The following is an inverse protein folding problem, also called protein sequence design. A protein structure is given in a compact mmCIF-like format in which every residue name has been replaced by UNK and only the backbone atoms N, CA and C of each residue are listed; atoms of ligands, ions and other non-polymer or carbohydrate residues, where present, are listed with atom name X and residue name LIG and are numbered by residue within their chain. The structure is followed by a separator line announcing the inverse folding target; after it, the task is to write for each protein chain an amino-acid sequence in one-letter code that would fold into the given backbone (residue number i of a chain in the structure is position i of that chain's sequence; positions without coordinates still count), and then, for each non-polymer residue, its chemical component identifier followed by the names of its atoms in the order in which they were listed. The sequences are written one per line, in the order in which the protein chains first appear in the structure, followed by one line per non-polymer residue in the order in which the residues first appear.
data_IF_066950230918
#
_entry.id   IF_066950230918
#
_cell.length_a   1.000
_cell.length_b   1.000
_cell.length_c   1.000
_cell.angle_alpha   90.00
_cell.angle_beta   90.00
_cell.angle_gamma   90.00
#
_symmetry.space_group_name_H-M   'P 1'
#
loop_
_entity.id
_entity.type
_entity.pdbx_description
1 polymer ?
#
# COMPACT_ATOMS: atom_id res chain seq x y z
N UNK A 1 8.54 23.34 -1.89
CA UNK A 1 8.07 22.37 -2.33
C UNK A 1 7.34 21.71 -0.71
N UNK A 2 6.10 21.52 0.31
CA UNK A 2 6.26 21.23 1.51
C UNK A 2 5.85 19.57 0.95
N UNK A 3 6.06 18.58 1.62
CA UNK A 3 6.14 17.00 1.60
C UNK A 3 6.15 16.54 2.78
N UNK A 4 4.89 16.18 2.97
CA UNK A 4 4.04 15.39 3.95
C UNK A 4 3.96 13.67 3.67
N UNK A 5 4.98 12.68 4.50
CA UNK A 5 4.67 11.46 4.08
C UNK A 5 4.26 10.41 5.32
N UNK A 6 3.29 10.20 5.46
CA UNK A 6 2.72 10.01 6.52
C UNK A 6 2.84 8.52 7.03
N UNK A 7 3.78 8.31 7.85
CA UNK A 7 3.71 6.78 8.38
C UNK A 7 2.62 6.50 9.71
N UNK A 8 2.14 5.77 8.41
CA UNK A 8 0.76 4.56 9.15
C UNK A 8 1.07 3.77 10.10
N UNK A 9 1.00 3.60 11.70
CA UNK A 9 1.06 2.65 12.45
C UNK A 9 -0.12 2.84 13.53
N UNK A 10 -0.62 1.24 13.73
CA UNK A 10 -1.08 1.31 14.88
C UNK A 10 -0.60 1.09 16.03
N UNK A 11 0.64 1.23 16.54
CA UNK A 11 1.34 1.06 17.65
C UNK A 11 2.67 2.30 17.75
N UNK A 12 3.06 2.61 18.93
CA UNK A 12 4.65 3.27 18.92
C UNK A 12 5.39 2.97 18.49
N UNK A 13 6.29 4.01 17.64
CA UNK A 13 7.22 3.27 16.61
C UNK A 13 8.05 4.26 16.98
N UNK A 14 10.09 3.83 16.57
CA UNK A 14 10.69 4.77 16.11
C UNK A 14 10.12 5.58 14.90
N UNK A 15 10.11 6.69 15.29
CA UNK A 15 10.06 7.53 13.30
C UNK A 15 11.76 8.23 13.00
N UNK A 16 11.62 7.90 11.29
CA UNK A 16 12.42 8.83 10.74
C UNK A 16 12.67 10.16 11.00
N UNK A 17 14.41 10.21 11.03
CA UNK A 17 14.30 11.80 11.30
C UNK A 17 14.16 13.24 10.39
N UNK A 18 13.79 12.75 9.35
CA UNK A 18 13.60 13.47 8.11
C UNK A 18 12.32 14.46 8.60
N UNK A 19 12.23 15.63 8.12
CA UNK A 19 11.13 16.29 8.67
C UNK A 19 9.60 15.74 8.17
N UNK A 20 9.94 15.56 6.71
CA UNK A 20 8.48 14.86 5.99
C UNK A 20 7.91 13.55 6.38
N UNK A 21 8.22 12.95 7.52
CA UNK A 21 7.81 11.70 7.58
C UNK A 21 7.14 12.37 9.06
N UNK A 22 6.09 11.85 8.73
CA UNK A 22 4.61 12.74 9.51
C UNK A 22 3.88 11.23 10.40
N UNK A 23 4.27 10.98 11.65
CA UNK A 23 4.08 9.86 12.27
C UNK A 23 2.16 9.83 12.22
N UNK A 24 1.61 8.68 11.57
CA UNK A 24 0.14 9.06 12.03
C UNK A 24 -0.69 7.33 12.16
N UNK A 25 -1.09 7.81 13.34
CA UNK A 25 -1.77 6.53 14.26
C UNK A 25 -3.61 6.49 13.45
N UNK A 26 -3.61 4.89 13.16
CA UNK A 26 -4.63 4.64 12.70
C UNK A 26 -5.33 4.13 13.05
N UNK A 27 -6.73 3.73 13.59
CA UNK A 27 -7.92 2.75 13.70
C UNK A 27 -8.44 3.45 15.56
N UNK A 28 -9.63 2.40 15.82
CA UNK A 28 -10.14 2.81 16.68
C UNK A 28 -9.37 3.12 18.43
N UNK A 29 -8.59 2.96 18.16
CA UNK A 29 -7.52 2.77 19.62
C UNK A 29 -7.89 4.22 20.11
N UNK A 30 -8.54 4.00 21.59
CA UNK A 30 -8.58 5.05 22.09
C UNK A 30 -7.39 5.73 22.85
N UNK A 31 -6.45 5.30 23.05
CA UNK A 31 -5.29 6.05 23.23
C UNK A 31 -4.21 6.48 22.55
N UNK A 32 -4.17 7.69 22.84
CA UNK A 32 -3.87 8.85 21.38
C UNK A 32 -1.91 8.64 21.62
N UNK A 33 -1.12 8.45 21.21
CA UNK A 33 0.43 8.74 20.80
C UNK A 33 0.58 9.61 20.81
N UNK A 34 1.07 10.32 21.82
CA UNK A 34 1.77 11.43 21.77
C UNK A 34 2.85 11.77 20.40
N UNK A 35 2.52 13.02 20.14
CA UNK A 35 2.91 13.22 18.64
C UNK A 35 2.67 12.93 17.11
N UNK A 36 1.96 11.78 17.20
CA UNK A 36 1.23 11.42 16.44
C UNK A 36 -0.03 11.93 15.76
N UNK A 37 -0.17 12.30 14.50
CA UNK A 37 -1.85 12.42 14.18
C UNK A 37 -2.70 11.39 14.15
N UNK A 38 -3.66 11.85 14.19
CA UNK A 38 -4.77 10.76 14.53
C UNK A 38 -6.20 11.18 13.21
N UNK A 39 -6.17 9.82 12.60
CA UNK A 39 -7.35 9.64 11.22
C UNK A 39 -8.41 9.48 11.73
N UNK A 40 -9.01 9.84 12.74
CA UNK A 40 -10.35 9.26 13.56
C UNK A 40 -10.70 11.32 13.76
N UNK A 41 -10.00 11.82 12.76
CA UNK A 41 -10.39 13.65 13.27
C UNK A 41 -10.30 14.11 11.68
N UNK A 42 -11.29 15.43 12.19
CA UNK A 42 -11.80 15.96 10.86
C UNK A 42 -12.74 15.04 10.00
N UNK A 43 -12.85 14.83 8.47
CA UNK A 43 -13.52 14.28 7.67
C UNK A 43 -12.91 12.75 7.43
N UNK A 44 -13.33 11.87 7.88
CA UNK A 44 -12.40 10.48 7.96
C UNK A 44 -13.50 9.20 7.97
N UNK A 45 -12.79 8.10 7.57
CA UNK A 45 -13.16 6.96 7.55
C UNK A 45 -12.72 5.86 8.38
N UNK A 46 -11.77 6.73 9.42
CA UNK A 46 -11.14 5.86 10.47
C UNK A 46 -11.94 4.30 10.98
N UNK A 47 -13.15 4.69 11.40
CA UNK A 47 -14.42 3.61 11.31
C UNK A 47 -14.04 1.87 10.59
N UNK A 48 -13.59 2.42 9.54
CA UNK A 48 -13.18 1.07 8.72
C UNK A 48 -12.08 0.84 8.60
N UNK A 49 -10.84 0.98 9.35
CA UNK A 49 -9.43 0.85 9.44
C UNK A 49 -9.49 -0.74 9.37
N UNK A 50 -10.76 -1.69 10.25
CA UNK A 50 -10.04 -2.91 10.07
C UNK A 50 -10.05 -3.44 8.69
N UNK A 51 -11.04 -3.08 7.78
CA UNK A 51 -11.26 -3.75 6.84
C UNK A 51 -10.70 -3.23 5.38
N UNK A 52 -10.06 -1.27 5.45
CA UNK A 52 -9.50 -0.50 4.78
C UNK A 52 -8.34 -0.65 5.26
N UNK A 53 -7.73 -0.75 6.13
CA UNK A 53 -6.46 -0.82 6.56
C UNK A 53 -5.74 0.78 6.68
N UNK A 54 -4.28 0.87 5.98
CA UNK A 54 -4.13 2.05 5.75
C UNK A 54 -4.46 3.01 4.86
N UNK A 55 -5.84 3.11 4.24
CA UNK A 55 -6.16 3.55 3.16
C UNK A 55 -7.35 4.38 4.38
N UNK A 56 -7.44 4.56 5.42
CA UNK A 56 -7.90 5.06 6.24
C UNK A 56 -7.50 6.38 6.36
N UNK A 57 -5.91 6.21 6.65
CA UNK A 57 -4.54 7.49 6.77
C UNK A 57 -4.84 7.92 5.28
N UNK A 58 -5.33 7.57 4.24
CA UNK A 58 -4.64 7.67 2.91
C UNK A 58 -6.08 9.16 2.83
N UNK A 59 -7.60 8.77 2.94
CA UNK A 59 -8.42 9.29 2.54
C UNK A 59 -8.16 10.28 3.77
N UNK A 60 -7.96 10.43 4.74
CA UNK A 60 -7.48 11.51 6.13
C UNK A 60 -6.84 12.49 5.54
N UNK A 61 -5.57 12.27 5.00
CA UNK A 61 -4.90 13.00 4.54
C UNK A 61 -5.39 13.74 3.27
N UNK A 62 -5.77 13.03 2.27
CA UNK A 62 -6.72 13.72 1.27
C UNK A 62 -7.94 14.89 1.84
N UNK A 63 -8.16 14.33 2.70
CA UNK A 63 -9.48 15.79 3.26
C UNK A 63 -9.09 16.85 3.93
N UNK A 64 -7.86 16.28 4.97
CA UNK A 64 -7.30 17.06 6.19
C UNK A 64 -6.11 18.08 5.73
N UNK A 65 -5.26 17.77 4.81
CA UNK A 65 -4.11 18.10 4.59
C UNK A 65 -3.89 18.55 3.26
N UNK A 66 -2.62 19.86 3.58
CA UNK A 66 -2.82 20.62 1.72
C UNK A 66 -1.12 20.93 1.58
N UNK A 67 -0.33 19.73 1.88
CA UNK A 67 0.86 19.90 1.54
C UNK A 67 1.16 19.73 0.01
N UNK A 68 2.09 20.24 -0.38
CA UNK A 68 2.25 19.50 -1.83
C UNK A 68 2.41 18.23 -2.76
N UNK A 69 3.12 17.63 -2.14
CA UNK A 69 3.42 16.09 -2.01
C UNK A 69 3.46 15.72 -0.75
N UNK A 70 2.04 14.61 -1.09
CA UNK A 70 1.57 13.82 -0.14
C UNK A 70 1.83 12.08 -0.12
N UNK A 71 2.38 11.49 0.71
CA UNK A 71 3.04 10.16 0.73
C UNK A 71 2.32 9.07 2.17
N UNK A 72 2.34 7.72 1.54
CA UNK A 72 2.20 7.20 2.69
C UNK A 72 2.99 5.63 2.42
N UNK A 73 3.70 5.79 3.51
CA UNK A 73 4.42 4.24 3.89
C UNK A 73 4.43 3.97 5.56
N UNK A 74 4.73 2.69 5.77
CA UNK A 74 3.76 1.77 6.75
C UNK A 74 5.15 2.26 8.28
N UNK A 75 5.05 1.73 9.39
CA UNK A 75 5.93 2.30 10.22
C UNK A 75 7.04 1.03 10.38
N UNK A 76 6.72 0.22 9.62
CA UNK A 76 7.73 -0.84 9.37
C UNK A 76 8.81 -0.92 8.04
N UNK A 77 7.90 -0.42 6.53
CA UNK A 77 8.59 0.14 5.32
C UNK A 77 8.65 0.94 4.95
N UNK A 78 10.15 1.41 4.40
CA UNK A 78 10.15 2.66 4.19
C UNK A 78 10.85 2.93 2.45
N UNK A 79 11.02 3.63 1.86
CA UNK A 79 11.75 3.76 0.50
C UNK A 79 12.99 3.83 1.10
N UNK A 80 13.53 3.15 0.23
CA UNK A 80 15.25 3.80 0.55
C UNK A 80 16.09 4.65 -0.23
N UNK A 81 17.05 5.61 0.83
CA UNK A 81 17.61 6.16 -0.15
C UNK A 81 18.19 5.97 -1.89
N UNK A 82 17.50 4.67 -2.27
CA UNK A 82 17.98 4.39 -3.56
C UNK A 82 19.31 2.66 -3.67
N UNK A 83 19.58 2.75 -2.36
CA UNK A 83 19.99 1.37 -2.28
C UNK A 83 19.12 0.42 -1.87
N UNK A 84 19.74 -1.06 -1.76
CA UNK A 84 18.77 -2.02 -1.48
C UNK A 84 19.96 -2.68 -0.11
N UNK A 85 19.60 -2.44 1.04
CA UNK A 85 20.15 -2.94 2.35
C UNK A 85 19.58 -3.90 3.30
N UNK A 86 19.84 -5.11 2.32
CA UNK A 86 18.87 -6.35 2.87
C UNK A 86 19.84 -6.75 4.64
N UNK A 87 21.05 -6.71 4.58
CA UNK A 87 21.42 -7.27 5.85
C UNK A 87 22.27 -6.29 6.72
N UNK A 88 22.03 -4.98 6.31
CA UNK A 88 21.96 -3.89 7.29
C UNK A 88 21.15 -4.03 8.29
N UNK A 89 22.13 -3.55 9.61
CA UNK A 89 21.44 -3.04 10.89
C UNK A 89 19.98 -2.53 10.78
N UNK A 90 19.40 -2.80 11.63
CA UNK A 90 17.63 -1.41 11.62
C UNK A 90 18.92 -0.08 11.81
N UNK A 91 19.68 0.20 12.44
CA UNK A 91 20.09 2.03 12.53
C UNK A 91 20.33 2.15 11.36
N UNK A 92 21.17 0.98 10.50
CA UNK A 92 21.95 1.74 9.13
C UNK A 92 20.58 1.63 8.09
N UNK A 93 19.30 1.16 8.15
CA UNK A 93 18.30 1.06 7.82
C UNK A 93 17.21 2.19 8.44
N UNK A 94 17.73 3.02 9.48
CA UNK A 94 17.09 3.98 9.41
C UNK A 94 17.73 5.15 9.15
N UNK A 95 19.23 5.13 9.05
CA UNK A 95 19.80 6.17 8.45
C UNK A 95 20.17 6.17 6.91
N UNK A 96 18.99 5.60 6.13
CA UNK A 96 18.94 5.46 4.48
C UNK A 96 17.91 5.64 4.15
N UNK A 97 16.93 5.69 5.04
CA UNK A 97 15.66 6.18 4.50
C UNK A 97 15.79 6.95 3.52
N UNK A 98 14.65 7.53 2.30
CA UNK A 98 14.60 8.51 1.54
C UNK A 98 14.46 9.69 2.38
N UNK A 99 15.53 10.57 1.59
CA UNK A 99 15.31 11.82 2.62
C UNK A 99 14.37 12.81 1.55
N UNK A 100 13.88 13.74 2.05
CA UNK A 100 13.36 15.45 1.49
C UNK A 100 14.23 15.69 0.32
N UNK A 101 15.45 15.81 0.38
CA UNK A 101 16.07 15.90 -0.96
C UNK A 101 16.16 14.74 -2.02
N UNK A 102 15.92 13.89 -1.82
CA UNK A 102 16.03 12.36 -2.88
C UNK A 102 14.36 12.02 -3.40
N UNK A 103 13.50 12.58 -2.38
CA UNK A 103 12.06 12.91 -2.65
C UNK A 103 11.65 14.24 -3.74
N UNK A 104 12.68 15.26 -3.30
CA UNK A 104 12.59 16.36 -4.56
C UNK A 104 13.15 16.23 -5.42
N UNK A 105 14.59 15.98 -5.91
CA UNK A 105 14.38 15.11 -7.14
C UNK A 105 14.22 14.12 -7.88
N UNK A 106 13.23 13.27 -7.39
CA UNK A 106 12.36 11.93 -7.81
C UNK A 106 11.49 12.79 -8.47
N UNK A 107 10.72 13.74 -7.59
CA UNK A 107 9.60 14.46 -7.91
C UNK A 107 9.90 15.42 -9.06
N UNK A 108 10.72 15.73 -9.48
CA UNK A 108 11.04 16.83 -10.13
C UNK A 108 11.15 16.69 -12.02
N UNK A 109 11.35 14.97 -12.01
CA UNK A 109 11.63 14.53 -13.00
C UNK A 109 10.02 13.34 -13.33
N UNK A 110 9.28 13.03 -12.55
CA UNK A 110 8.61 12.35 -12.11
C UNK A 110 7.11 12.64 -11.17
N UNK A 111 6.04 12.08 -11.38
CA UNK A 111 4.96 12.78 -10.98
C UNK A 111 4.75 11.82 -9.28
N UNK A 112 5.56 10.72 -9.20
CA UNK A 112 5.05 9.70 -8.22
C UNK A 112 6.28 9.32 -8.35
N UNK A 113 6.76 8.29 -7.01
CA UNK A 113 7.10 7.08 -6.01
C UNK A 113 6.44 5.94 -5.99
N UNK A 114 7.11 4.86 -6.16
CA UNK A 114 6.12 3.63 -6.16
C UNK A 114 7.21 3.09 -5.66
N UNK A 115 7.29 1.50 -4.55
CA UNK A 115 7.60 0.63 -4.80
C UNK A 115 8.44 -0.16 -5.78
N UNK A 116 9.68 -0.59 -5.94
CA UNK A 116 9.85 -1.69 -6.84
C UNK A 116 8.59 -3.01 -6.79
N UNK A 117 8.45 -2.93 -8.37
CA UNK A 117 7.42 -4.12 -8.25
C UNK A 117 7.99 -5.19 -8.05
N UNK A 118 6.56 -6.10 -6.95
CA UNK A 118 6.92 -7.32 -7.04
C UNK A 118 6.60 -8.07 -7.91
N UNK A 119 7.80 -9.30 -8.03
CA UNK A 119 7.31 -10.49 -9.21
C UNK A 119 7.28 -11.92 -8.66
N UNK A 120 6.02 -11.89 -9.33
CA UNK A 120 5.26 -13.44 -9.08
C UNK A 120 6.25 -14.39 -10.39
N UNK A 121 6.74 -15.38 -9.90
CA UNK A 121 7.29 -16.07 -10.94
C UNK A 121 6.88 -17.33 -11.32
N UNK A 122 5.27 -17.66 -11.13
CA UNK A 122 4.91 -19.16 -11.63
C UNK A 122 3.26 -18.28 -11.34
N UNK A 123 2.65 -17.13 -11.38
CA UNK A 123 1.71 -17.19 -10.78
C UNK A 123 1.32 -15.84 -11.75
N UNK A 124 0.19 -15.42 -12.02
CA UNK A 124 -0.39 -13.80 -12.44
C UNK A 124 -1.33 -13.11 -10.93
N UNK A 125 -1.33 -11.73 -11.03
CA UNK A 125 -2.09 -11.62 -10.27
C UNK A 125 -3.60 -12.30 -10.01
N UNK A 126 -3.77 -12.57 -10.94
CA UNK A 126 -4.98 -13.17 -10.39
C UNK A 126 -5.32 -14.42 -9.86
N UNK A 127 -4.47 -15.13 -10.69
CA UNK A 127 -4.44 -16.67 -10.09
C UNK A 127 -3.26 -16.63 -8.55
N UNK A 128 -2.34 -15.64 -8.16
CA UNK A 128 -2.26 -15.26 -6.94
C UNK A 128 -3.47 -14.67 -5.87
N UNK A 129 -3.89 -13.95 -6.36
CA UNK A 129 -5.16 -13.47 -5.37
C UNK A 129 -5.98 -14.60 -5.14
N UNK A 130 -6.58 -15.57 -6.07
CA UNK A 130 -7.43 -16.37 -5.86
C UNK A 130 -6.81 -17.53 -5.00
N UNK A 131 -5.19 -17.62 -5.28
CA UNK A 131 -4.84 -18.71 -4.17
C UNK A 131 -4.97 -18.26 -2.85
N UNK A 132 -4.52 -16.69 -2.27
CA UNK A 132 -4.55 -16.20 -1.07
C UNK A 132 -6.16 -15.11 -0.33
N UNK A 133 -7.12 -14.94 -1.11
CA UNK A 133 -8.27 -14.55 -0.85
C UNK A 133 -9.11 -14.83 -1.74
N UNK A 134 -10.25 -14.41 -1.54
CA UNK A 134 -11.98 -14.66 -2.21
C UNK A 134 -12.18 -14.06 -3.54
N UNK A 135 -11.67 -14.89 -4.95
CA UNK A 135 -11.77 -14.34 -5.87
C UNK A 135 -12.98 -13.82 -6.32
N UNK A 136 -13.71 -13.74 -5.39
CA UNK A 136 -15.24 -13.66 -6.00
C UNK A 136 -15.25 -12.07 -5.73
N UNK A 137 -14.81 -11.75 -4.20
CA UNK A 137 -14.18 -10.09 -4.74
C UNK A 137 -13.23 -9.41 -5.42
N UNK A 138 -13.00 -9.71 -6.21
CA UNK A 138 -12.08 -9.07 -7.45
C UNK A 138 -12.99 -8.77 -8.94
N UNK A 139 -13.53 -10.53 -9.16
CA UNK A 139 -14.92 -10.55 -9.60
C UNK A 139 -16.11 -8.80 -10.02
N UNK A 140 -16.05 -8.79 -7.84
CA UNK A 140 -16.99 -7.98 -7.52
C UNK A 140 -16.97 -6.95 -7.78
N UNK A 141 -15.22 -6.46 -7.77
CA UNK A 141 -14.14 -5.26 -8.45
C UNK A 141 -14.80 -5.17 -9.72
N UNK A 142 -13.97 -5.90 -10.88
CA UNK A 142 -14.61 -5.85 -12.05
C UNK A 142 -15.63 -5.32 -12.47
N UNK A 143 -17.04 -5.86 -11.95
CA UNK A 143 -18.17 -5.41 -11.87
C UNK A 143 -18.37 -4.04 -11.87
N UNK A 144 -18.02 -3.35 -10.82
CA UNK A 144 -18.35 -2.39 -10.28
C UNK A 144 -17.43 -1.28 -11.38
N UNK A 145 -16.48 -1.94 -12.00
CA UNK A 145 -15.67 -0.90 -12.93
C UNK A 145 -16.33 -0.77 -14.25
N UNK A 146 -16.89 -1.94 -14.69
CA UNK A 146 -17.48 -2.06 -15.80
C UNK A 146 -18.86 -1.16 -15.49
N UNK A 147 -19.52 -0.89 -14.42
CA UNK A 147 -20.99 -0.15 -14.35
C UNK A 147 -20.32 1.32 -14.17
N UNK A 148 -19.47 1.30 -13.33
CA UNK A 148 -19.16 3.03 -12.74
C UNK A 148 -17.90 3.74 -13.56
N UNK A 149 -17.03 2.78 -14.88
CA UNK A 149 -15.60 3.11 -15.14
C UNK A 149 -15.20 2.72 -15.44
N UNK A 150 -16.56 1.86 -16.84
CA UNK A 150 -16.09 0.96 -18.03
C UNK A 150 -14.58 1.57 -18.62
N UNK A 151 -14.04 2.76 -18.70
CA UNK A 151 -12.85 2.89 -19.55
C UNK A 151 -11.89 2.45 -18.56
N UNK A 152 -11.83 1.96 -17.06
CA UNK A 152 -10.59 1.17 -16.32
C UNK A 152 -10.64 -0.02 -16.52
N UNK A 153 -11.66 -0.71 -17.47
CA UNK A 153 -11.56 -2.31 -17.84
C UNK A 153 -10.68 -2.67 -17.97
N UNK A 154 -10.47 -2.41 -19.24
CA UNK A 154 -9.02 -2.56 -19.98
C UNK A 154 -8.02 -3.04 -19.27
N UNK A 155 -7.76 -1.93 -18.43
CA UNK A 155 -6.39 -1.75 -17.85
C UNK A 155 -6.37 -3.11 -16.45
N UNK A 156 -7.70 -2.46 -15.95
CA UNK A 156 -8.07 -3.90 -14.62
C UNK A 156 -7.34 -5.73 -15.34
N UNK A 157 -7.80 -5.90 -16.77
CA UNK A 157 -8.23 -6.94 -17.40
C UNK A 157 -6.64 -7.11 -17.73
N UNK A 158 -5.67 -6.05 -18.00
CA UNK A 158 -4.57 -6.23 -18.07
C UNK A 158 -3.32 -6.35 -16.62
N UNK A 159 -3.98 -5.97 -15.41
CA UNK A 159 -3.00 -5.76 -14.46
C UNK A 159 -2.76 -6.86 -13.87
N UNK A 160 -4.61 -7.79 -13.75
CA UNK A 160 -4.59 -9.48 -13.45
C UNK A 160 -3.84 -10.07 -14.19
N UNK A 161 -3.59 -9.69 -15.47
CA UNK A 161 -2.80 -10.73 -15.68
C UNK A 161 -1.46 -10.94 -15.56
N UNK A 162 -0.83 -9.78 -14.94
CA UNK A 162 0.38 -9.81 -15.25
C UNK A 162 1.08 -10.51 -13.85
N UNK A 163 2.55 -10.45 -14.03
CA UNK A 163 3.61 -11.16 -13.09
C UNK A 163 4.04 -10.43 -12.14
N UNK A 164 3.80 -9.53 -12.33
CA UNK A 164 4.47 -8.13 -11.29
C UNK A 164 3.43 -7.16 -10.98
N UNK A 165 3.67 -6.42 -9.55
CA UNK A 165 2.31 -5.22 -9.03
C UNK A 165 3.19 -5.05 -7.94
N UNK A 166 2.89 -3.68 -7.99
CA UNK A 166 3.23 -2.18 -6.95
C UNK A 166 2.72 -3.06 -5.44
N UNK A 167 3.14 -3.53 -4.42
CA UNK A 167 2.54 -3.83 -3.28
C UNK A 167 2.24 -3.08 -2.36
N UNK A 168 1.69 -3.16 -1.58
CA UNK A 168 1.39 -2.56 0.26
C UNK A 168 1.13 -1.04 -0.48
N UNK A 169 0.18 -1.01 -1.00
CA UNK A 169 -0.53 0.55 -0.92
C UNK A 169 0.79 1.78 -0.61
N UNK A 170 2.19 1.54 -0.51
CA UNK A 170 2.60 2.52 -0.77
C UNK A 170 2.71 3.53 -1.44
N UNK A 171 3.35 4.90 -1.34
CA UNK A 171 3.55 5.84 -2.74
C UNK A 171 3.69 7.03 -2.13
N UNK A 172 4.34 7.85 -3.01
CA UNK A 172 4.55 9.54 -2.31
C UNK A 172 4.46 9.80 -3.87
N UNK A 173 3.82 11.27 -4.11
CA UNK A 173 3.01 11.86 -4.91
C UNK A 173 2.62 13.20 -5.16
N UNK A 174 2.48 14.00 -6.40
CA UNK A 174 2.11 15.44 -6.00
C UNK A 174 0.34 15.35 -5.37
N UNK A 175 0.35 16.61 -4.49
CA UNK A 175 -0.98 16.08 -3.73
C UNK A 175 -2.01 15.77 -4.97
N UNK A 176 -2.14 16.92 -5.70
CA UNK A 176 -3.26 16.55 -6.70
C UNK A 176 -3.49 15.55 -7.44
N UNK A 177 -2.55 14.56 -7.42
CA UNK A 177 -2.70 12.77 -7.85
C UNK A 177 -2.90 12.21 -6.95
N UNK A 178 -2.10 12.45 -5.58
CA UNK A 178 -2.48 11.27 -4.39
C UNK A 178 -4.59 11.37 -4.23
N UNK A 179 -4.59 12.53 -4.15
CA UNK A 179 -5.96 12.79 -3.76
C UNK A 179 -6.68 12.35 -4.49
N UNK A 180 -6.65 12.86 -6.39
CA UNK A 180 -7.42 12.56 -7.22
C UNK A 180 -7.48 10.48 -7.08
N UNK A 181 -6.55 9.95 -6.54
CA UNK A 181 -6.13 8.55 -7.10
C UNK A 181 -7.24 8.25 -5.67
N UNK A 182 -7.03 8.99 -4.40
CA UNK A 182 -7.30 8.19 -3.20
C UNK A 182 -9.12 8.72 -3.60
N UNK A 183 -9.89 10.01 -4.26
CA UNK A 183 -10.76 9.64 -4.66
C UNK A 183 -11.45 9.00 -5.18
N UNK A 184 -11.04 8.70 -6.79
CA UNK A 184 -11.06 7.06 -7.18
C UNK A 184 -11.19 6.40 -6.66
N UNK A 185 -10.44 5.32 -5.96
CA UNK A 185 -9.82 4.30 -5.47
C UNK A 185 -11.00 4.35 -4.29
N UNK A 186 -11.41 5.55 -3.32
CA UNK A 186 -13.07 5.09 -2.14
C UNK A 186 -14.34 5.00 -2.73
N UNK A 187 -14.38 5.46 -4.02
CA UNK A 187 -15.50 5.56 -4.32
C UNK A 187 -15.84 4.10 -5.32
N UNK A 188 -14.82 3.41 -5.62
CA UNK A 188 -14.97 1.90 -6.30
C UNK A 188 -14.81 0.95 -4.90
N UNK A 189 -13.95 1.49 -3.93
CA UNK A 189 -14.01 0.18 -2.78
C UNK A 189 -15.23 0.53 -1.83
N UNK A 190 -16.08 1.69 -2.04
CA UNK A 190 -16.94 1.53 -1.54
C UNK A 190 -18.72 1.30 -2.29
N UNK A 191 -18.34 1.11 -3.25
CA UNK A 191 -19.35 0.36 -4.07
C UNK A 191 -19.31 -1.02 -4.21
N UNK A 192 -17.44 -1.79 -3.71
CA UNK A 192 -17.38 -3.22 -3.72
C UNK A 192 -17.83 -3.65 -2.04
N UNK A 193 -17.72 -2.87 -1.43
CA UNK A 193 -18.14 -3.00 0.41
C UNK A 193 -19.81 -3.23 0.11
N UNK A 194 -20.81 -2.37 -0.91
CA UNK A 194 -21.92 -2.61 -0.37
C UNK A 194 -22.39 -4.02 -1.31
N UNK A 195 -21.55 -4.21 -1.98
CA UNK A 195 -21.69 -5.51 -2.65
C UNK A 195 -21.33 -7.25 -2.27
N UNK A 196 -20.28 -7.24 -1.21
CA UNK A 196 -19.41 -8.12 -0.71
C UNK A 196 -19.75 -8.41 0.70
N UNK A 197 -20.71 -9.76 0.98
CA UNK A 197 -20.50 -10.15 2.49
C UNK A 197 -18.96 -10.63 3.10
N UNK A 198 -18.54 -10.17 4.19
CA UNK A 198 -17.18 -10.18 4.72
C UNK A 198 -17.47 -10.72 6.27
N UNK A 199 -18.80 -11.47 6.42
CA UNK A 199 -19.07 -11.59 7.97
C UNK A 199 -18.33 -12.65 8.69
N UNK A 200 -18.70 -13.70 7.51
CA UNK A 200 -17.78 -14.76 7.73
C UNK A 200 -16.32 -15.24 7.55
N UNK A 201 -15.62 -14.24 7.34
CA UNK A 201 -14.25 -13.97 7.02
C UNK A 201 -13.41 -13.87 8.08
N UNK A 202 -12.40 -14.10 8.29
CA UNK A 202 -11.28 -14.28 8.93
C UNK A 202 -11.27 -12.76 9.26
N UNK A 203 -10.30 -12.61 10.96
CA UNK A 203 -9.62 -10.83 10.44
C UNK A 203 -8.78 -10.75 9.73
N UNK A 204 -8.18 -11.90 8.81
CA UNK A 204 -6.87 -11.49 8.11
C UNK A 204 -7.61 -11.15 6.65
N UNK A 205 -8.48 -11.98 6.34
CA UNK A 205 -9.56 -11.71 4.96
C UNK A 205 -10.29 -10.66 4.98
N UNK A 206 -10.71 -10.23 6.34
CA UNK A 206 -11.39 -9.05 6.24
C UNK A 206 -10.70 -7.78 5.72
N UNK A 207 -9.57 -7.75 5.36
CA UNK A 207 -8.76 -6.63 4.85
C UNK A 207 -9.11 -6.43 3.54
N UNK A 208 -9.86 -7.42 2.95
CA UNK A 208 -9.92 -7.30 1.55
C UNK A 208 -9.74 -6.27 0.73
N UNK A 209 -10.25 -4.71 1.12
CA UNK A 209 -10.32 -3.76 0.59
C UNK A 209 -9.22 -3.12 0.33
N UNK A 210 -7.85 -3.29 1.51
CA UNK A 210 -6.35 -3.33 1.43
C UNK A 210 -5.52 -4.06 0.66
N UNK A 211 -6.22 -5.59 0.43
CA UNK A 211 -6.03 -5.98 -0.72
C UNK A 211 -5.88 -5.46 -2.19
N UNK A 212 -7.19 -5.85 -2.49
CA UNK A 212 -7.91 -5.16 -3.74
C UNK A 212 -7.19 -3.76 -4.28
N UNK A 213 -7.02 -2.74 -3.09
CA UNK A 213 -6.15 -1.38 -3.83
C UNK A 213 -4.87 -1.59 -4.07
N UNK A 214 -3.98 -2.69 -3.49
CA UNK A 214 -3.20 -3.10 -4.46
C UNK A 214 -2.64 -3.06 -5.87
N UNK A 215 -3.77 -4.13 -6.23
CA UNK A 215 -3.94 -4.04 -7.67
C UNK A 215 -4.59 -2.96 -8.64
N UNK A 216 -5.39 -2.11 -7.97
CA UNK A 216 -6.20 -1.09 -7.96
C UNK A 216 -5.55 0.10 -8.30
N UNK A 217 -4.62 0.37 -7.84
CA UNK A 217 -2.78 1.50 -7.59
C UNK A 217 -2.46 1.49 -9.27
N UNK A 218 -2.25 -0.18 -9.47
CA UNK A 218 -1.56 -0.25 -10.87
C UNK A 218 -2.61 0.22 -12.31
N UNK A 219 -3.77 -0.27 -11.46
CA UNK A 219 -5.04 0.14 -13.05
C UNK A 219 -5.18 1.58 -13.26
N UNK A 220 -5.13 2.02 -12.19
CA UNK A 220 -5.57 3.77 -12.23
C UNK A 220 -4.01 4.36 -12.89
N UNK A 221 -2.76 4.32 -12.44
CA UNK A 221 -1.47 4.58 -12.93
C UNK A 221 -1.81 4.40 -14.61
N UNK A 222 -2.14 3.15 -14.50
CA UNK A 222 -1.89 2.77 -15.80
C UNK A 222 -2.88 3.60 -16.76
N UNK A 223 -3.86 3.96 -16.77
CA UNK A 223 -4.67 4.55 -16.92
C UNK A 223 -5.09 5.80 -17.44
N UNK A 224 -4.31 5.92 -16.16
CA UNK A 224 -4.16 7.77 -16.59
C UNK A 224 -2.77 8.60 -16.70
N UNK A 225 -2.25 7.10 -17.05
CA UNK A 225 -0.46 7.11 -18.20
C UNK A 225 0.48 8.29 -16.65
N UNK A 226 0.42 8.13 -15.48
CA UNK A 226 1.23 8.46 -14.54
C UNK A 226 2.65 8.05 -14.44
N UNK A 227 3.58 9.40 -14.82
CA UNK A 227 4.96 9.44 -14.83
C UNK A 227 5.24 8.98 -13.40
N UNK A 228 6.33 7.53 -13.27
CA UNK A 228 6.32 7.25 -11.84
C UNK A 228 8.01 6.60 -12.07
N UNK A 229 8.60 6.84 -10.82
CA UNK A 229 10.02 6.09 -10.27
C UNK A 229 9.71 4.96 -9.22
N UNK A 230 10.37 4.18 -9.15
CA UNK A 230 10.50 2.89 -8.24
C UNK A 230 11.59 2.74 -7.33
N UNK A 231 11.22 3.00 -5.99
CA UNK A 231 12.27 2.83 -5.13
C UNK A 231 12.25 1.44 -4.23
N UNK A 232 13.47 1.06 -4.29
CA UNK A 232 13.70 -0.18 -3.26
C UNK A 232 12.92 -0.02 -1.70
N UNK A 233 12.08 -0.99 -1.30
CA UNK A 233 11.84 -0.70 0.66
C UNK A 233 12.29 -1.44 1.02
N UNK A 234 12.94 -1.01 2.49
CA UNK A 234 13.27 -1.48 3.37
C UNK A 234 12.71 -1.96 4.45
N UNK A 235 12.71 -3.32 4.87
CA UNK A 235 12.01 -3.60 5.63
C UNK A 235 12.59 -3.22 7.63
N UNK A 236 12.05 -2.68 8.45
CA UNK A 236 12.79 -2.43 9.70
C UNK A 236 12.14 -3.82 10.82
N UNK A 237 11.52 -4.34 10.60
CA UNK A 237 11.50 -5.64 10.92
C UNK A 237 12.68 -6.88 11.19
N UNK A 238 13.03 -7.86 11.73
CA UNK A 238 13.99 -8.70 11.52
C UNK A 238 13.42 -10.00 10.57
N UNK A 239 14.12 -10.09 9.41
CA UNK A 239 13.33 -11.34 8.55
C UNK A 239 14.39 -11.93 8.44
N UNK A 240 12.97 -13.43 8.94
CA UNK A 240 13.70 -14.82 9.12
C UNK A 240 14.13 -15.31 7.46
N UNK A 241 15.47 -15.36 7.06
CA UNK A 241 15.70 -15.01 5.62
C UNK A 241 15.22 -16.85 5.51
N UNK A 242 15.98 -17.83 6.15
CA UNK A 242 16.27 -18.94 6.28
C UNK A 242 14.71 -19.33 6.22
N UNK A 243 13.81 -19.02 7.19
CA UNK A 243 12.42 -19.51 7.02
C UNK A 243 11.77 -19.52 5.65
N UNK A 244 12.00 -18.03 5.09
CA UNK A 244 11.89 -17.64 3.93
C UNK A 244 12.05 -18.48 2.60
N UNK A 245 13.31 -18.74 2.56
CA UNK A 245 13.99 -19.54 1.90
C UNK A 245 13.53 -20.96 1.82
N UNK A 246 13.46 -21.28 2.84
CA UNK A 246 12.83 -22.95 2.92
C UNK A 246 11.20 -22.97 2.44
N UNK A 247 10.67 -21.61 3.14
CA UNK A 247 9.51 -21.76 2.70
C UNK A 247 9.21 -21.90 1.10
N UNK A 248 10.27 -21.04 0.57
CA UNK A 248 9.75 -21.16 -0.99
C UNK A 248 10.15 -22.23 -1.64
N UNK A 249 11.38 -22.78 -1.19
CA UNK A 249 11.76 -24.65 -1.93
C UNK A 249 10.91 -25.26 -1.38
N UNK A 250 9.91 -25.06 -0.49
CA UNK A 250 9.56 -26.12 -0.29
C UNK A 250 8.06 -25.67 -1.21
N UNK A 251 7.45 -24.77 -0.86
CA UNK A 251 6.49 -24.22 -2.06
C UNK A 251 6.71 -24.61 -3.46
N UNK A 252 8.44 -24.73 -4.12
CA UNK A 252 8.70 -25.03 -5.32
C UNK A 252 8.74 -26.23 -5.71
N UNK A 253 8.68 -27.74 -4.57
CA UNK A 253 8.80 -28.50 -4.52
C UNK A 253 7.19 -29.43 -4.59
N UNK A 254 6.19 -28.75 -3.66
CA UNK A 254 4.83 -29.49 -3.20
C UNK A 254 4.05 -28.70 -3.92
N UNK A 255 4.30 -27.90 -4.10
CA UNK A 255 3.35 -26.82 -4.76
C UNK A 255 2.12 -26.38 -4.06
N UNK A 256 1.80 -26.34 -2.44
CA UNK A 256 1.44 -26.02 -1.44
C UNK A 256 2.31 -25.33 -0.50
N UNK A 257 1.34 -24.34 0.02
CA UNK A 257 1.83 -23.15 1.21
C UNK A 257 2.23 -23.93 2.43
N UNK A 258 3.58 -23.43 3.05
CA UNK A 258 4.68 -23.77 4.21
C UNK A 258 3.90 -23.90 5.18
N UNK A 259 3.53 -24.55 6.25
CA UNK A 259 3.05 -24.96 7.35
C UNK A 259 4.07 -23.32 8.57
N UNK A 260 5.36 -23.29 7.75
CA UNK A 260 6.16 -21.65 8.19
C UNK A 260 5.86 -20.78 7.82
N UNK A 261 4.73 -20.75 7.12
CA UNK A 261 4.04 -19.38 6.20
C UNK A 261 3.21 -18.42 7.40
N UNK A 262 2.76 -19.09 8.65
CA UNK A 262 2.13 -18.77 9.40
C UNK A 262 3.46 -17.84 10.74
#
# INVERSE_FOLDING_TARGET
MKAEVYVVSHKKTKMPKDEIYLPLQVGKDPENFKGFLRDNTGDNISAKNENYCELTAQYWATKNRTADVKGLVHYRRFFSNGKRNFFASVDKKYQDIMTSETLQKALQEYDMILPKKRNYYIETSWSHYEHVHHIKDLETTRQVLVEKYPDHVPFFDQAVKRRSVHMFNMMIAKSELFDAYTTWLIDVLSEVEKRTDISDYTPYEKRIYGFISELLLDVWVDKNQISYVEYPVMFMGKQNWVKKISSFLIRKITGKPSRLDN
#
